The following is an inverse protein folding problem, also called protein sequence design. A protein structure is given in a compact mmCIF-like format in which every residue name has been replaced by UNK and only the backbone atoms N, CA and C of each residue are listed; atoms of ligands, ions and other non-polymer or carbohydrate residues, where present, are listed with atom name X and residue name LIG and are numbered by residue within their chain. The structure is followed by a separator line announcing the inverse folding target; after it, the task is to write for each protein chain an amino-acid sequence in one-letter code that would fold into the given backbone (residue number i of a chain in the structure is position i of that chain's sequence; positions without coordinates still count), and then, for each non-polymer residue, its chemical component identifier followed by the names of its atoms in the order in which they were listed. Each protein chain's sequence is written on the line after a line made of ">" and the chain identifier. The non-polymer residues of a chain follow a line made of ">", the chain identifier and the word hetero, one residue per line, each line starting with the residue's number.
data_IF_428172065348
#
_entry.id   IF_428172065348
#
_cell.length_a   1.000
_cell.length_b   1.000
_cell.length_c   1.000
_cell.angle_alpha   90.00
_cell.angle_beta   90.00
_cell.angle_gamma   90.00
#
_symmetry.space_group_name_H-M   'P 1'
#
loop_
_entity.id
_entity.type
_entity.pdbx_description
1 polymer ?
#
# COMPACT_ATOMS: atom_id res chain seq x y z
N UNK A 1 -0.94 13.60 9.03
CA UNK A 1 0.68 12.66 9.82
C UNK A 1 0.44 11.34 10.99
N UNK A 2 0.72 10.91 11.20
CA UNK A 2 0.35 9.67 12.03
C UNK A 2 0.60 9.78 13.37
N UNK A 3 -0.27 9.10 14.16
CA UNK A 3 -0.25 8.94 15.50
C UNK A 3 0.85 8.21 16.28
N UNK A 4 1.75 9.12 16.77
CA UNK A 4 2.72 8.74 17.20
C UNK A 4 2.53 8.14 18.37
N UNK A 5 1.49 8.44 19.34
CA UNK A 5 1.16 7.41 20.25
C UNK A 5 0.93 5.81 19.82
N UNK A 6 -0.35 5.83 18.60
CA UNK A 6 -0.71 4.70 18.38
C UNK A 6 0.67 3.78 17.36
N UNK A 7 1.26 4.15 16.73
CA UNK A 7 2.68 3.94 16.35
C UNK A 7 3.51 2.78 17.89
N UNK A 8 3.72 3.77 18.49
CA UNK A 8 4.22 3.53 19.80
C UNK A 8 4.03 2.27 20.63
N UNK A 9 2.60 2.24 20.60
CA UNK A 9 1.67 0.84 21.08
C UNK A 9 2.09 -0.08 20.59
N UNK A 10 1.59 -0.40 19.14
CA UNK A 10 1.85 -1.32 17.75
C UNK A 10 3.56 -1.84 18.23
N UNK A 11 3.85 -1.24 17.79
CA UNK A 11 5.85 -1.02 17.69
C UNK A 11 5.95 -1.20 19.01
N UNK A 12 5.57 -1.35 20.19
CA UNK A 12 5.91 -2.48 21.68
C UNK A 12 5.42 -3.59 21.31
N UNK A 13 4.03 -3.54 21.14
CA UNK A 13 3.12 -5.31 21.20
C UNK A 13 4.04 -6.28 20.23
N UNK A 14 4.47 -5.60 18.97
CA UNK A 14 4.74 -6.08 17.87
C UNK A 14 6.35 -6.83 18.41
N UNK A 15 6.85 -6.00 19.07
CA UNK A 15 8.80 -6.46 19.64
C UNK A 15 8.35 -7.81 21.02
N UNK A 16 7.22 -7.37 21.29
CA UNK A 16 6.72 -8.44 22.30
C UNK A 16 6.32 -10.11 21.94
N UNK A 17 6.58 -10.00 21.04
CA UNK A 17 6.09 -11.11 19.94
C UNK A 17 6.76 -11.36 18.66
N UNK A 18 8.09 -12.00 18.83
CA UNK A 18 9.38 -12.72 18.06
C UNK A 18 8.83 -13.76 17.38
N UNK A 19 7.62 -14.22 17.61
CA UNK A 19 7.36 -15.25 16.90
C UNK A 19 6.34 -15.15 15.83
N UNK A 20 5.62 -13.67 15.30
CA UNK A 20 5.81 -13.03 14.43
C UNK A 20 6.22 -12.74 13.12
N UNK A 21 5.77 -12.97 11.66
CA UNK A 21 6.21 -13.00 10.82
C UNK A 21 6.15 -11.30 10.54
N UNK A 22 6.01 -10.60 10.97
CA UNK A 22 5.27 -9.35 10.86
C UNK A 22 5.62 -8.49 11.86
N UNK A 23 6.98 -8.06 12.16
CA UNK A 23 7.76 -7.29 13.36
C UNK A 23 7.74 -5.90 13.73
N UNK A 24 7.14 -5.02 11.96
CA UNK A 24 7.83 -4.06 12.10
C UNK A 24 6.46 -2.97 11.44
N UNK A 25 5.79 -2.26 12.45
CA UNK A 25 5.10 -1.47 12.56
C UNK A 25 5.07 -0.44 11.01
N UNK A 26 5.67 -0.05 10.25
CA UNK A 26 6.10 0.42 8.77
C UNK A 26 5.79 -0.49 8.08
N UNK A 27 5.65 -1.86 8.22
CA UNK A 27 5.11 -3.17 7.51
C UNK A 27 3.93 -2.79 7.55
N UNK A 28 3.24 -2.83 9.01
CA UNK A 28 1.51 -2.77 9.21
C UNK A 28 1.19 -1.33 8.18
N UNK A 29 1.77 -0.03 8.18
CA UNK A 29 1.32 1.04 7.76
C UNK A 29 1.14 0.37 6.29
N UNK A 30 2.01 -0.06 5.60
CA UNK A 30 2.30 -0.43 4.48
C UNK A 30 0.71 -1.22 3.72
N UNK A 31 0.49 -2.31 4.54
CA UNK A 31 -0.33 -3.25 4.33
C UNK A 31 -1.63 -2.58 4.48
N UNK A 32 -1.86 -1.49 5.90
CA UNK A 32 -3.09 -0.72 5.58
C UNK A 32 -2.99 0.15 4.44
N UNK A 33 -1.90 0.86 4.09
CA UNK A 33 -2.06 1.84 2.71
C UNK A 33 -2.71 1.03 1.50
N UNK A 34 -1.93 -0.21 1.30
CA UNK A 34 -2.13 -1.29 0.00
C UNK A 34 -3.82 -1.70 -0.24
N UNK A 35 -4.05 -2.00 1.30
CA UNK A 35 -5.28 -2.45 1.91
C UNK A 35 -6.76 -1.92 1.17
N UNK A 36 -6.08 -0.60 1.46
CA UNK A 36 -7.27 0.61 0.94
C UNK A 36 -7.25 1.58 -0.30
N UNK A 37 -5.77 0.89 -1.02
CA UNK A 37 -5.71 1.57 -2.29
C UNK A 37 -6.38 0.36 -3.32
N UNK A 38 -7.71 -0.04 -2.89
CA UNK A 38 -8.56 -0.93 -3.39
C UNK A 38 -9.61 -0.43 -3.99
N UNK A 39 -10.41 -0.54 -5.17
CA UNK A 39 -12.42 -0.60 -5.14
C UNK A 39 -12.86 -1.56 -4.15
N UNK A 40 -12.67 -2.19 -3.63
CA UNK A 40 -13.10 -2.69 -2.58
C UNK A 40 -12.71 -2.86 -1.27
N UNK A 41 -13.72 -2.26 0.27
CA UNK A 41 -13.75 -2.10 1.39
C UNK A 41 -12.73 -3.81 1.85
N UNK A 42 -11.86 -3.51 2.32
CA UNK A 42 -11.62 -4.82 3.16
C UNK A 42 -11.81 -4.40 5.00
N UNK A 43 -11.82 -4.75 5.98
CA UNK A 43 -11.84 -4.23 7.26
C UNK A 43 -11.05 -4.34 7.66
N UNK A 44 -10.63 -3.95 9.17
CA UNK A 44 -9.65 -4.56 9.91
C UNK A 44 -9.53 -5.68 10.30
N UNK A 45 -10.55 -6.73 10.05
CA UNK A 45 -9.36 -8.22 10.33
C UNK A 45 -8.72 -9.01 9.55
N UNK A 46 -8.37 -7.90 8.38
CA UNK A 46 -7.38 -8.56 7.41
C UNK A 46 -5.86 -8.02 7.65
N UNK A 47 -6.12 -6.62 8.11
CA UNK A 47 -5.01 -6.34 9.05
C UNK A 47 -4.41 -7.15 10.11
N UNK A 48 -5.39 -7.42 10.68
CA UNK A 48 -5.47 -8.25 12.51
C UNK A 48 -4.84 -9.80 11.75
N UNK A 49 -5.20 -10.21 11.06
CA UNK A 49 -4.89 -11.10 9.80
C UNK A 49 -3.41 -11.34 9.80
N UNK A 50 -2.90 -10.13 9.00
CA UNK A 50 -1.82 -9.85 8.41
C UNK A 50 -0.46 -9.81 9.40
N UNK A 51 -0.94 -9.00 11.00
CA UNK A 51 -0.57 -9.33 11.97
C UNK A 51 -0.42 -10.57 12.61
N UNK A 52 -1.65 -11.29 12.73
CA UNK A 52 -1.47 -12.37 13.15
C UNK A 52 -0.39 -13.87 12.77
N UNK A 53 -0.78 -13.72 11.65
CA UNK A 53 -0.10 -15.04 10.66
C UNK A 53 -0.40 -16.38 11.05
N UNK A 54 -2.17 -16.72 11.83
CA UNK A 54 -2.09 -17.92 11.79
C UNK A 54 -2.48 -17.49 13.80
N UNK A 55 -1.76 -16.78 14.47
CA UNK A 55 -1.82 -17.25 16.06
C UNK A 55 -3.59 -16.45 16.33
N UNK A 56 -4.22 -17.40 16.59
CA UNK A 56 -5.62 -17.29 17.28
C UNK A 56 -5.45 -16.02 18.34
N UNK A 57 -4.50 -16.36 19.03
CA UNK A 57 -4.58 -15.21 20.10
C UNK A 57 -4.21 -14.08 20.33
N UNK A 58 -3.53 -13.75 19.09
CA UNK A 58 -2.94 -12.59 18.80
C UNK A 58 -4.09 -11.88 17.90
N UNK A 59 -4.80 -12.39 16.94
CA UNK A 59 -5.65 -12.20 16.03
C UNK A 59 -7.30 -11.88 17.12
N UNK A 60 -6.96 -12.70 18.17
CA UNK A 60 -8.42 -12.38 19.19
C UNK A 60 -8.76 -11.16 19.84
N UNK A 61 -6.68 -10.82 20.19
CA UNK A 61 -6.37 -9.93 20.64
C UNK A 61 -6.62 -8.39 20.32
N UNK A 62 -6.09 -8.21 18.93
CA UNK A 62 -6.27 -7.32 18.00
C UNK A 62 -8.02 -7.05 17.43
N UNK A 63 -8.91 -7.88 17.65
CA UNK A 63 -9.95 -7.67 17.58
C UNK A 63 -11.31 -7.89 18.70
N UNK A 64 -10.10 -7.53 20.03
CA UNK A 64 -11.13 -7.21 20.78
C UNK A 64 -10.59 -6.06 21.66
N UNK A 65 -11.29 -5.09 22.23
CA UNK A 65 -11.31 -3.77 23.00
C UNK A 65 -9.76 -3.78 23.67
N UNK A 66 -8.51 -3.40 23.23
CA UNK A 66 -7.12 -3.48 23.42
C UNK A 66 -6.88 -2.63 23.34
N UNK A 67 -5.90 -2.01 23.80
CA UNK A 67 -4.84 -0.71 23.67
C UNK A 67 -4.08 -1.18 21.73
N UNK A 68 -3.73 -2.46 21.54
CA UNK A 68 -3.13 -2.60 20.79
C UNK A 68 -4.59 -2.43 19.29
N UNK A 69 -5.42 -3.12 19.70
CA UNK A 69 -6.71 -2.61 18.51
C UNK A 69 -7.16 -0.95 18.47
N UNK A 70 -7.16 -0.16 19.14
CA UNK A 70 -7.08 0.77 19.16
C UNK A 70 -6.03 1.59 18.63
N UNK A 71 -5.10 1.09 18.75
CA UNK A 71 -3.71 1.73 18.13
C UNK A 71 -4.04 1.61 16.60
N UNK A 72 -4.35 0.39 16.11
CA UNK A 72 -4.45 -0.09 14.45
C UNK A 72 -5.57 0.81 14.10
N UNK A 73 -6.44 0.73 15.17
CA UNK A 73 -7.88 1.34 14.17
C UNK A 73 -7.67 2.79 13.97
N UNK A 74 -6.48 3.50 15.34
CA UNK A 74 -6.01 4.87 14.66
C UNK A 74 -4.99 5.20 13.58
N UNK A 75 -4.48 4.05 13.64
CA UNK A 75 -3.55 4.89 12.10
C UNK A 75 -4.11 4.59 10.59
N UNK A 76 -4.87 3.17 11.28
CA UNK A 76 -5.93 2.84 10.13
C UNK A 76 -6.80 3.96 9.61
N UNK A 77 -7.35 4.84 10.48
CA UNK A 77 -8.30 6.44 10.18
C UNK A 77 -6.82 7.13 9.56
N UNK A 78 -5.57 6.81 10.51
CA UNK A 78 -4.99 8.07 9.96
C UNK A 78 -4.24 8.20 8.04
N UNK A 79 -4.19 6.84 7.66
CA UNK A 79 -3.86 6.16 6.52
C UNK A 79 -5.20 6.14 5.36
N UNK A 80 -6.69 6.29 6.04
CA UNK A 80 -7.77 6.77 5.32
C UNK A 80 -7.70 7.83 4.80
N UNK A 81 -7.69 8.75 5.60
CA UNK A 81 -7.57 10.16 6.03
C UNK A 81 -6.78 10.89 4.83
N UNK A 82 -5.48 10.17 4.62
CA UNK A 82 -4.37 10.91 4.00
C UNK A 82 -4.38 10.63 2.47
N UNK A 83 -5.13 9.13 2.43
CA UNK A 83 -5.68 8.61 0.77
C UNK A 83 -6.83 9.17 0.17
N UNK A 84 -7.95 9.56 1.07
CA UNK A 84 -9.01 10.68 0.66
C UNK A 84 -8.71 12.01 0.52
N UNK A 85 -7.62 12.49 1.34
CA UNK A 85 -6.38 14.12 1.04
C UNK A 85 -5.92 14.13 -0.06
N UNK A 86 -5.70 12.69 -0.82
CA UNK A 86 -4.65 12.22 -1.82
C UNK A 86 -3.40 13.12 -1.27
N UNK A 87 -3.27 12.91 -0.09
CA UNK A 87 -1.85 12.29 0.11
C UNK A 87 -0.44 12.40 -0.59
N UNK A 88 0.58 12.61 -0.63
CA UNK A 88 1.61 12.06 -0.86
C UNK A 88 2.11 11.39 0.38
N UNK A 89 1.71 10.14 0.46
CA UNK A 89 1.69 9.56 1.80
C UNK A 89 3.67 9.36 2.34
N UNK A 90 4.37 8.97 1.15
CA UNK A 90 5.65 8.52 1.84
C UNK A 90 6.23 9.52 2.15
N UNK A 91 6.23 10.78 1.20
CA UNK A 91 6.75 12.01 1.35
C UNK A 91 6.29 12.62 3.00
N UNK A 92 5.49 11.96 3.31
CA UNK A 92 4.91 12.79 4.84
C UNK A 92 5.37 11.97 5.49
N UNK A 93 5.41 10.30 5.62
CA UNK A 93 5.63 9.49 6.82
C UNK A 93 7.47 9.25 6.57
N UNK A 94 8.18 9.12 5.71
CA UNK A 94 9.87 8.34 5.24
C UNK A 94 10.04 10.14 4.04
N UNK A 95 10.21 10.76 4.59
CA UNK A 95 10.68 11.95 3.80
C UNK A 95 12.45 11.53 3.87
N UNK A 96 13.11 11.58 2.84
CA UNK A 96 14.50 11.64 2.09
C UNK A 96 15.29 12.53 1.99
N UNK A 97 16.23 12.54 2.35
CA UNK A 97 17.24 13.85 1.34
C UNK A 97 17.58 13.53 -0.11
N UNK A 98 17.69 14.74 -0.32
CA UNK A 98 17.94 15.00 -1.92
C UNK A 98 18.96 14.77 -2.82
N UNK A 99 20.05 13.94 -2.02
CA UNK A 99 21.19 13.05 -1.90
C UNK A 99 20.89 11.43 -1.88
N UNK A 100 19.69 11.19 -1.06
CA UNK A 100 19.81 9.87 -0.91
C UNK A 100 19.91 9.00 -2.32
N UNK A 101 20.51 7.82 -2.14
CA UNK A 101 20.38 6.85 -2.53
C UNK A 101 19.96 5.00 -2.47
N UNK A 102 19.36 5.38 -1.29
CA UNK A 102 18.54 4.22 -0.53
C UNK A 102 17.43 4.37 -0.32
N UNK A 103 16.77 3.39 0.36
CA UNK A 103 15.16 3.64 0.53
C UNK A 103 15.96 3.43 2.41
N UNK A 104 15.22 3.76 2.71
CA UNK A 104 15.84 3.68 4.71
C UNK A 104 14.67 2.10 5.05
N UNK A 105 15.55 1.64 5.96
CA UNK A 105 14.53 0.33 6.49
C UNK A 105 13.51 0.48 6.68
N UNK A 106 12.67 1.57 7.07
CA UNK A 106 11.46 1.74 7.44
C UNK A 106 10.82 1.47 6.28
N UNK A 107 10.70 2.13 5.26
CA UNK A 107 10.62 2.11 3.88
C UNK A 107 10.44 1.19 3.16
N UNK A 108 11.86 -0.03 2.97
CA UNK A 108 11.79 -1.17 2.86
C UNK A 108 10.32 -1.85 3.70
N UNK A 109 10.62 -1.60 4.57
CA UNK A 109 9.26 -2.65 5.27
C UNK A 109 7.82 -2.02 5.05
N UNK A 110 7.77 -1.01 4.49
CA UNK A 110 6.05 -0.39 4.19
C UNK A 110 6.33 -1.15 3.10
N UNK A 111 6.92 -0.59 2.56
CA UNK A 111 7.14 -1.45 0.89
C UNK A 111 6.25 -3.11 0.52
N UNK A 112 7.40 -4.23 1.71
CA UNK A 112 7.02 -5.56 1.99
C UNK A 112 5.40 -5.44 2.56
N UNK A 113 4.85 -4.60 3.16
CA UNK A 113 3.78 -4.02 3.85
C UNK A 113 2.53 -3.98 2.84
N UNK A 114 3.12 -3.03 1.76
CA UNK A 114 2.01 -2.89 0.68
C UNK A 114 2.20 -4.00 -0.47
N UNK A 115 3.03 -4.61 -0.93
CA UNK A 115 3.36 -5.93 -2.03
C UNK A 115 2.11 -7.18 -0.77
N UNK A 116 2.20 -7.28 0.11
CA UNK A 116 1.43 -8.29 0.52
C UNK A 116 -0.23 -7.91 0.91
N UNK A 117 -0.40 -7.06 1.14
CA UNK A 117 -1.91 -6.19 0.71
C UNK A 117 -2.52 -6.16 -0.90
N UNK A 118 -1.30 -5.45 -1.89
CA UNK A 118 -1.83 -6.34 -2.97
C UNK A 118 -1.42 -7.78 -3.18
N UNK A 119 -1.07 -8.38 -2.61
CA UNK A 119 -1.76 -9.93 -2.68
C UNK A 119 -3.04 -10.36 -2.63
N UNK A 120 -3.53 -9.80 -1.90
CA UNK A 120 -4.84 -9.79 -0.84
C UNK A 120 -6.16 -9.79 -1.50
N UNK A 121 -5.35 -8.05 -2.03
CA UNK A 121 -6.71 -7.46 -3.16
C UNK A 121 -6.66 -7.79 -4.77
N UNK A 122 -5.32 -8.71 -5.08
CA UNK A 122 -5.04 -9.23 -6.55
C UNK A 122 -6.06 -9.62 -7.60
N UNK A 123 -7.20 -10.05 -7.00
CA UNK A 123 -8.36 -10.89 -7.99
C UNK A 123 -9.22 -9.15 -8.05
N UNK A 124 -9.83 -8.19 -7.77
CA UNK A 124 -10.42 -7.21 -7.25
C UNK A 124 -9.82 -6.48 -8.16
N UNK A 125 -8.26 -5.98 -8.37
CA UNK A 125 -7.59 -5.51 -9.21
C UNK A 125 -7.40 -6.29 -11.07
N UNK A 126 -7.20 -7.77 -10.76
CA UNK A 126 -7.88 -8.24 -12.24
C UNK A 126 -9.18 -7.85 -12.66
N UNK A 127 -10.50 -7.58 -11.52
CA UNK A 127 -11.45 -7.07 -12.35
C UNK A 127 -11.76 -5.20 -12.45
N UNK A 128 -10.94 -4.84 -11.94
CA UNK A 128 -10.53 -3.43 -12.29
C UNK A 128 -10.03 -3.27 -13.69
N UNK A 129 -8.97 -4.09 -13.95
CA UNK A 129 -8.35 -3.96 -15.07
C UNK A 129 -9.14 -4.35 -16.41
N UNK A 130 -9.82 -5.66 -15.88
CA UNK A 130 -10.85 -6.01 -17.22
C UNK A 130 -12.08 -5.15 -17.42
N UNK A 131 -12.62 -4.33 -16.08
CA UNK A 131 -13.58 -3.02 -16.21
C UNK A 131 -13.04 -1.66 -16.97
N UNK A 132 -12.02 -1.02 -17.05
CA UNK A 132 -11.06 -0.15 -17.44
C UNK A 132 -11.11 -0.50 -19.02
N UNK A 133 -10.70 -1.93 -19.31
CA UNK A 133 -10.17 -2.10 -20.64
C UNK A 133 -11.38 -2.44 -22.13
N UNK A 134 -12.32 -2.66 -21.04
CA UNK A 134 -13.36 -2.85 -21.58
C UNK A 134 -13.87 -1.17 -21.52
N UNK A 135 -13.97 -0.17 -21.00
CA UNK A 135 -14.59 1.08 -21.13
C UNK A 135 -13.86 1.54 -22.20
N UNK A 136 -12.47 1.45 -21.64
CA UNK A 136 -11.15 1.63 -23.67
C UNK A 136 -11.95 1.74 -24.77
N UNK A 137 -12.62 0.51 -24.74
CA UNK A 137 -13.25 -0.32 -26.20
C UNK A 137 -14.40 0.28 -26.71
N UNK A 138 -14.94 1.16 -25.79
CA UNK A 138 -16.58 1.80 -25.95
C UNK A 138 -16.36 3.17 -26.48
N UNK A 139 -15.00 3.86 -26.54
CA UNK A 139 -15.00 4.93 -26.67
C UNK A 139 -13.85 5.42 -27.52
N UNK A 140 -14.24 5.67 -28.77
CA UNK A 140 -13.64 6.15 -30.30
C UNK A 140 -12.54 7.26 -29.55
N UNK A 141 -12.45 7.94 -28.91
CA UNK A 141 -11.45 9.17 -29.13
C UNK A 141 -10.36 8.81 -28.06
N UNK A 142 -10.32 7.88 -27.08
CA UNK A 142 -9.46 8.24 -25.93
C UNK A 142 -9.10 6.43 -26.21
N UNK A 143 -8.42 5.85 -26.80
CA UNK A 143 -7.70 3.94 -26.89
C UNK A 143 -6.67 4.12 -26.05
N UNK A 144 -6.43 4.54 -24.83
CA UNK A 144 -5.25 4.04 -24.42
C UNK A 144 -5.04 4.07 -22.71
N UNK A 145 -6.08 5.01 -22.38
CA UNK A 145 -5.97 5.95 -20.55
C UNK A 145 -6.07 4.27 -19.84
N UNK A 146 -6.89 3.48 -19.77
CA UNK A 146 -7.06 2.64 -19.24
C UNK A 146 -5.93 1.24 -19.15
N UNK A 147 -5.38 1.16 -20.71
CA UNK A 147 -4.23 0.61 -20.41
C UNK A 147 -2.55 1.13 -19.93
N UNK A 148 -2.75 2.43 -20.14
CA UNK A 148 -1.69 3.30 -19.53
C UNK A 148 -1.60 3.01 -17.83
N UNK A 149 -2.87 3.25 -17.46
CA UNK A 149 -3.01 2.86 -15.51
C UNK A 149 -2.24 1.54 -15.57
N UNK A 150 -2.46 0.67 -16.09
CA UNK A 150 -2.26 -0.61 -15.57
C UNK A 150 -1.01 -1.11 -15.66
N UNK A 151 -0.03 -0.21 -17.07
CA UNK A 151 1.39 -0.27 -17.38
C UNK A 151 1.88 0.28 -16.15
N UNK A 152 1.48 1.71 -15.45
CA UNK A 152 1.85 2.32 -14.75
C UNK A 152 1.41 1.71 -12.93
N UNK A 153 0.56 1.14 -13.03
CA UNK A 153 0.48 0.23 -11.95
C UNK A 153 1.29 -0.71 -11.40
N UNK A 154 1.72 -1.82 -12.57
CA UNK A 154 2.47 -3.02 -12.73
C UNK A 154 4.25 -1.91 -12.53
N UNK A 155 4.19 -1.12 -13.07
CA UNK A 155 5.75 -0.57 -12.67
C UNK A 155 5.92 0.13 -11.26
N UNK A 156 5.30 0.62 -11.12
CA UNK A 156 4.38 1.02 -9.41
C UNK A 156 5.07 -0.16 -8.97
N UNK A 157 4.12 -1.43 -8.87
CA UNK A 157 4.34 -2.78 -8.07
C UNK A 157 5.87 -3.34 -8.03
N UNK A 158 6.40 -3.43 -9.13
CA UNK A 158 8.31 -3.41 -9.60
C UNK A 158 8.32 -2.61 -8.57
N UNK A 159 8.44 -1.40 -8.72
CA UNK A 159 9.05 -0.77 -8.01
C UNK A 159 9.01 -0.46 -6.80
N UNK A 160 8.01 -1.02 -5.65
CA UNK A 160 8.10 -1.48 -4.46
C UNK A 160 8.51 -2.54 -3.74
N UNK A 161 8.54 -3.32 -4.55
CA UNK A 161 9.37 -4.97 -4.95
C UNK A 161 10.77 -4.43 -4.84
N UNK A 162 11.48 -3.71 -6.06
CA UNK A 162 12.91 -3.33 -5.84
C UNK A 162 13.33 -2.43 -4.68
N UNK A 163 12.45 -1.69 -3.72
CA UNK A 163 12.55 -1.41 -2.88
C UNK A 163 12.46 -1.83 -1.40
N UNK A 164 11.53 -3.27 -1.76
CA UNK A 164 11.39 -3.50 0.04
C UNK A 164 12.37 -4.86 -0.26
N UNK A 165 12.80 -5.36 -1.31
CA UNK A 165 14.21 -5.78 -1.79
C UNK A 165 15.11 -5.27 -1.80
N UNK A 166 15.37 -3.97 -1.77
CA UNK A 166 16.86 -3.08 -2.12
C UNK A 166 18.56 -3.59 -2.05
N UNK A 167 18.65 -4.24 -1.09
CA UNK A 167 20.22 -4.94 -1.63
C UNK A 167 20.22 -6.27 -2.11
N UNK A 168 19.07 -7.08 -2.38
CA UNK A 168 19.01 -8.20 -3.24
C UNK A 168 19.18 -7.35 -4.62
N UNK A 169 18.18 -6.18 -5.01
CA UNK A 169 17.87 -5.75 -6.17
C UNK A 169 19.44 -4.91 -6.93
N UNK A 170 19.91 -4.04 -5.96
CA UNK A 170 21.16 -3.67 -6.20
C UNK A 170 22.54 -4.88 -6.79
N UNK A 171 22.17 -5.99 -6.03
CA UNK A 171 23.21 -6.97 -6.30
C UNK A 171 23.02 -7.60 -7.81
N UNK A 172 21.95 -7.57 -7.66
CA UNK A 172 21.30 -8.26 -8.82
C UNK A 172 20.96 -7.29 -10.76
N UNK A 173 20.76 -5.61 -10.16
CA UNK A 173 21.00 -4.81 -10.91
C UNK A 173 21.95 -5.11 -12.40
N UNK A 174 21.94 -5.12 -13.26
CA UNK A 174 23.56 -4.56 -14.01
C UNK A 174 24.39 -3.22 -13.84
N UNK A 175 23.53 -2.60 -13.31
CA UNK A 175 24.28 -1.10 -13.64
C UNK A 175 23.92 -0.44 -11.83
N UNK A 176 24.13 -1.21 -10.77
CA UNK A 176 23.62 -1.03 -9.50
C UNK A 176 24.09 0.53 -8.52
N UNK A 177 25.21 1.52 -9.75
CA UNK A 177 25.41 2.80 -9.30
C UNK A 177 24.40 3.72 -9.74
N UNK A 178 23.83 2.74 -10.84
CA UNK A 178 22.40 4.14 -11.40
C UNK A 178 21.56 3.55 -10.87
N UNK A 179 21.08 2.59 -10.37
CA UNK A 179 20.04 2.47 -9.83
C UNK A 179 19.78 3.10 -8.38
N UNK A 180 21.11 3.12 -7.43
CA UNK A 180 21.36 4.12 -6.16
C UNK A 180 21.14 5.66 -6.98
N UNK A 181 21.98 5.90 -7.60
CA UNK A 181 21.86 7.10 -8.26
C UNK A 181 20.69 8.37 -8.35
N UNK A 182 19.85 6.61 -9.00
CA UNK A 182 18.13 7.16 -9.55
C UNK A 182 16.99 6.87 -8.51
N UNK A 183 17.59 6.78 -7.48
CA UNK A 183 16.98 6.52 -6.37
C UNK A 183 16.08 7.59 -5.76
N UNK A 184 15.97 8.79 -5.86
CA UNK A 184 15.50 10.07 -5.26
C UNK A 184 14.39 10.40 -6.32
N UNK A 185 14.44 10.11 -7.79
CA UNK A 185 14.10 10.20 -8.68
C UNK A 185 12.76 9.18 -8.66
N UNK A 186 13.34 7.60 -8.43
CA UNK A 186 12.12 6.61 -8.20
C UNK A 186 11.53 7.07 -7.72
N UNK A 187 11.93 7.09 -5.85
CA UNK A 187 11.16 7.31 -4.55
C UNK A 187 9.87 8.83 -5.02
N UNK A 188 9.97 9.78 -5.77
CA UNK A 188 8.86 10.83 -5.81
C UNK A 188 7.98 10.27 -7.42
N UNK A 189 8.29 9.24 -8.15
CA UNK A 189 7.55 9.09 -9.00
C UNK A 189 6.80 7.91 -8.08
N UNK A 190 7.39 7.12 -7.17
CA UNK A 190 6.86 5.89 -6.18
C UNK A 190 5.53 6.79 -5.66
N UNK A 191 5.61 7.89 -5.07
CA UNK A 191 4.69 8.01 -3.93
C UNK A 191 3.88 9.03 -5.17
N UNK A 192 4.10 9.80 -6.10
CA UNK A 192 2.68 10.16 -6.99
C UNK A 192 2.40 9.12 -7.75
N UNK A 193 2.69 8.33 -8.08
CA UNK A 193 1.88 6.81 -8.55
C UNK A 193 0.79 6.04 -7.39
N UNK A 194 1.33 6.21 -6.20
CA UNK A 194 0.76 5.74 -5.35
C UNK A 194 -0.81 6.32 -4.87
N UNK A 195 -0.01 7.82 -5.11
CA UNK A 195 -1.49 8.82 -4.59
C UNK A 195 -2.49 8.57 -5.88
N UNK A 196 -2.05 8.36 -7.46
CA UNK A 196 -2.50 8.10 -8.27
C UNK A 196 -3.68 6.28 -8.33
N UNK A 197 -2.90 5.87 -8.21
CA UNK A 197 -3.66 4.46 -7.56
C UNK A 197 -4.93 4.84 -6.78
N UNK A 198 -4.66 4.85 -5.15
CA UNK A 198 -5.32 5.17 -4.33
C UNK A 198 -6.67 6.06 -5.12
N UNK A 199 -6.66 6.96 -5.55
CA UNK A 199 -7.51 7.87 -6.46
C UNK A 199 -8.23 7.33 -7.31
N UNK A 200 -7.48 6.19 -8.32
CA UNK A 200 -8.50 5.56 -9.18
C UNK A 200 -9.17 4.56 -8.81
N UNK A 201 -8.46 4.17 -7.47
CA UNK A 201 -9.57 3.27 -6.40
C UNK A 201 -10.55 3.46 -6.21
N UNK A 202 -10.71 4.34 -5.68
CA UNK A 202 -11.76 5.29 -4.79
C UNK A 202 -12.51 5.99 -6.43
N UNK A 203 -12.41 6.52 -7.38
CA UNK A 203 -13.16 6.12 -8.65
C UNK A 203 -13.98 5.50 -9.16
N UNK A 204 -13.11 4.02 -9.35
CA UNK A 204 -13.50 2.38 -9.81
C UNK A 204 -14.63 1.84 -8.88
N UNK A 205 -14.75 2.41 -7.24
CA UNK A 205 -15.84 2.06 -6.44
C UNK A 205 -16.79 2.83 -6.56
N UNK A 206 -16.85 4.49 -6.82
CA UNK A 206 -18.23 5.20 -7.43
C UNK A 206 -18.67 4.84 -8.44
N UNK A 207 -17.97 4.15 -10.01
CA UNK A 207 -18.24 4.08 -11.05
C UNK A 207 -19.02 3.16 -10.40
N UNK A 208 -18.68 1.76 -10.29
CA UNK A 208 -18.96 0.06 -9.90
C UNK A 208 -20.89 0.61 -9.40
N UNK A 209 -20.53 1.75 -7.83
CA UNK A 209 -21.52 2.04 -7.10
C UNK A 209 -22.84 2.27 -8.19
N UNK A 210 -22.02 3.25 -9.00
CA UNK A 210 -23.43 3.92 -10.14
C UNK A 210 -24.02 2.59 -10.87
N UNK A 211 -23.46 2.09 -11.43
CA UNK A 211 -23.69 0.81 -12.48
C UNK A 211 -24.93 -0.46 -11.73
N UNK A 212 -24.15 -0.83 -10.39
CA UNK A 212 -25.59 -1.25 -9.07
C UNK A 212 -27.11 -0.46 -9.39
N UNK A 213 -26.67 0.83 -9.17
CA UNK A 213 -27.79 1.58 -8.87
C UNK A 213 -28.42 1.82 -9.91
N UNK A 214 -27.92 1.52 -11.34
CA UNK A 214 -28.77 1.54 -12.56
C UNK A 214 -29.33 0.28 -13.06
N UNK A 215 -28.93 -0.52 -12.40
CA UNK A 215 -29.13 -1.97 -12.63
C UNK A 215 -30.17 -2.78 -12.06
N UNK A 216 -30.59 -1.37 -10.46
CA UNK A 216 -31.44 -2.33 -9.77
C UNK A 216 -32.89 -1.84 -9.76
#
# INVERSE_FOLDING_TARGET
>A
MLNEKSELVLRDYLSQHPELKVVSTDSVIGFISGLLACSEFYGESEIANYIADKNDPIYTRLMTSSAEHDAMITLLDNVTEAQVAQQHILASIYPHGKDAKEPSEQLQQWCVGYLAAYMVNQEVWQHDFNFLLSADKQVVENQADGQLFIDNFEATLNLLATFAMWPDSLKEHPEPAVLSEGFALLYTGLDESLTGIASMALMLEDEKLALWEEEG
#
